data_IF_612877254890
#
_entry.id   IF_612877254890
#
_cell.length_a   1.000
_cell.length_b   1.000
_cell.length_c   1.000
_cell.angle_alpha   90.00
_cell.angle_beta   90.00
_cell.angle_gamma   90.00
#
_symmetry.space_group_name_H-M   'P 1'
#
loop_
_entity.id
_entity.type
_entity.pdbx_description
1 polymer ?
#
# COMPACT_ATOMS: atom_id res chain seq x y z
N UNK A 1 -10.80 9.96 2.42
CA UNK A 1 -10.14 11.18 1.45
C UNK A 1 -11.78 11.11 0.38
N UNK A 2 -11.70 11.99 -0.30
CA UNK A 2 -12.44 12.23 -1.45
C UNK A 2 -11.60 13.26 -2.42
N UNK A 3 -11.98 12.55 -3.72
CA UNK A 3 -11.75 13.34 -4.94
C UNK A 3 -11.69 13.14 -5.90
N UNK A 4 -11.97 14.25 -7.15
CA UNK A 4 -12.40 13.68 -8.38
C UNK A 4 -12.37 12.33 -8.79
N UNK A 5 -11.19 11.73 -8.42
CA UNK A 5 -10.34 10.42 -8.73
C UNK A 5 -11.15 9.28 -7.93
N UNK A 6 -11.68 10.04 -6.99
CA UNK A 6 -12.97 8.52 -6.14
C UNK A 6 -12.96 8.88 -4.77
N UNK A 7 -12.53 7.36 -3.82
CA UNK A 7 -12.70 7.72 -2.52
C UNK A 7 -11.76 6.70 -1.91
N UNK A 8 -10.90 7.34 -1.06
CA UNK A 8 -10.08 6.28 0.06
C UNK A 8 -10.47 6.20 1.59
N UNK A 9 -11.14 5.38 1.82
CA UNK A 9 -11.32 5.34 3.23
C UNK A 9 -10.76 4.18 4.01
N UNK A 10 -10.48 4.59 5.57
CA UNK A 10 -10.03 3.90 6.39
C UNK A 10 -11.14 4.19 7.41
N UNK A 11 -11.52 2.93 7.61
CA UNK A 11 -12.35 2.57 9.21
C UNK A 11 -12.22 1.84 9.97
N UNK A 12 -12.58 2.14 11.54
CA UNK A 12 -12.39 1.32 12.50
C UNK A 12 -13.58 1.11 13.56
N UNK A 13 -14.28 -0.11 13.68
CA UNK A 13 -15.99 -0.02 14.50
C UNK A 13 -15.90 -1.68 14.99
N UNK A 14 -16.62 -1.63 15.40
CA UNK A 14 -17.14 -3.30 15.88
C UNK A 14 -17.81 -3.81 14.99
N UNK A 15 -17.51 -5.32 14.36
CA UNK A 15 -17.97 -6.05 13.06
C UNK A 15 -19.40 -6.07 12.38
N UNK A 16 -20.10 -5.70 13.76
CA UNK A 16 -21.61 -5.54 12.91
C UNK A 16 -21.40 -4.19 12.28
N UNK A 17 -20.86 -3.11 12.78
CA UNK A 17 -20.84 -1.96 12.28
C UNK A 17 -20.08 -1.83 10.89
N UNK A 18 -18.97 -2.32 11.25
CA UNK A 18 -18.01 -2.42 9.87
C UNK A 18 -18.74 -3.17 8.55
N UNK A 19 -19.11 -4.22 8.99
CA UNK A 19 -20.46 -5.06 7.94
C UNK A 19 -21.13 -4.12 7.24
N UNK A 20 -22.18 -3.83 8.32
CA UNK A 20 -23.38 -2.08 7.71
C UNK A 20 -22.68 -1.20 6.83
N UNK A 21 -21.53 -0.94 7.08
CA UNK A 21 -21.30 0.16 6.55
C UNK A 21 -20.71 -0.36 4.84
N UNK A 22 -19.84 -1.72 5.29
CA UNK A 22 -19.71 -2.28 3.95
C UNK A 22 -20.68 -2.47 2.92
N UNK A 23 -21.92 -3.04 3.34
CA UNK A 23 -23.26 -2.92 3.25
C UNK A 23 -23.87 -1.92 2.01
N UNK A 24 -23.55 -0.79 2.68
CA UNK A 24 -24.05 0.37 2.44
C UNK A 24 -23.56 0.77 1.22
N UNK A 25 -21.88 0.58 1.33
CA UNK A 25 -21.22 1.13 -0.12
C UNK A 25 -21.36 0.29 -1.04
N UNK A 26 -21.58 -1.32 -0.98
CA UNK A 26 -21.89 -2.68 -2.02
C UNK A 26 -23.05 -2.00 -2.32
N UNK A 27 -24.68 -1.30 -1.86
CA UNK A 27 -25.81 -1.20 -2.22
C UNK A 27 -25.30 0.36 -3.12
N UNK A 28 -24.73 1.04 -3.31
CA UNK A 28 -24.15 1.85 -4.20
C UNK A 28 -23.45 1.87 -5.60
N UNK A 29 -23.95 2.13 -6.65
CA UNK A 29 -23.53 1.51 -7.72
C UNK A 29 -22.20 2.22 -8.50
N UNK A 30 -21.71 3.56 -7.60
CA UNK A 30 -20.19 3.65 -7.49
C UNK A 30 -19.25 2.51 -6.90
N UNK A 31 -19.84 1.89 -6.23
CA UNK A 31 -18.62 1.43 -5.00
C UNK A 31 -19.39 0.00 -4.78
N UNK A 32 -19.76 -0.53 -5.64
CA UNK A 32 -20.48 -2.43 -5.89
C UNK A 32 -19.33 -3.24 -5.49
N UNK A 33 -18.18 -2.95 -6.49
CA UNK A 33 -16.98 -3.18 -6.77
C UNK A 33 -15.80 -2.92 -5.70
N UNK A 34 -15.94 -2.50 -5.00
CA UNK A 34 -14.63 -1.59 -3.81
C UNK A 34 -14.17 -2.85 -2.93
N UNK A 35 -13.12 -3.34 -3.31
CA UNK A 35 -12.78 -4.04 -2.03
C UNK A 35 -12.19 -3.98 -1.19
N UNK A 36 -12.46 -4.62 0.25
CA UNK A 36 -12.53 -3.97 1.45
C UNK A 36 -11.33 -5.15 1.87
N UNK A 37 -10.68 -4.56 2.99
CA UNK A 37 -9.10 -5.31 3.43
C UNK A 37 -9.88 -5.21 4.88
N UNK A 38 -10.12 -6.30 5.47
CA UNK A 38 -10.10 -6.48 6.94
C UNK A 38 -8.42 -6.70 7.75
N UNK A 39 -8.60 -5.81 9.36
CA UNK A 39 -7.59 -6.20 9.86
C UNK A 39 -8.18 -6.20 11.22
N UNK A 40 -7.47 -7.14 12.32
CA UNK A 40 -8.01 -6.73 13.60
C UNK A 40 -7.07 -5.73 14.53
N UNK A 41 -7.96 -5.56 15.66
CA UNK A 41 -7.12 -4.39 16.63
C UNK A 41 -7.88 -4.66 17.96
N UNK A 42 -7.16 -5.39 19.17
CA UNK A 42 -8.11 -4.94 20.60
C UNK A 42 -8.34 -2.95 21.17
N UNK A 43 -7.66 -2.55 20.02
CA UNK A 43 -7.85 -1.04 20.39
C UNK A 43 -8.31 -0.35 19.35
N UNK A 44 -8.84 0.64 19.43
CA UNK A 44 -9.40 1.72 17.78
C UNK A 44 -8.31 2.35 17.24
N UNK A 45 -7.83 1.88 16.17
CA UNK A 45 -6.58 2.44 15.43
C UNK A 45 -6.73 3.92 14.86
N UNK A 46 -8.27 4.78 15.43
CA UNK A 46 -8.31 5.94 14.95
C UNK A 46 -8.87 6.85 16.29
N UNK A 47 -8.47 7.56 16.40
CA UNK A 47 -8.78 9.19 17.69
C UNK A 47 -9.97 9.65 17.01
N UNK A 48 -10.26 9.73 15.93
CA UNK A 48 -11.18 10.50 15.42
C UNK A 48 -11.70 10.47 14.18
N UNK A 49 -12.80 10.74 13.65
CA UNK A 49 -13.15 10.68 12.13
C UNK A 49 -12.53 12.15 11.22
N UNK A 50 -12.21 11.57 10.54
CA UNK A 50 -11.22 12.49 9.88
C UNK A 50 -11.93 12.42 7.85
N UNK A 51 -12.88 13.80 7.69
CA UNK A 51 -12.91 13.69 6.28
C UNK A 51 -12.34 14.08 5.79
N UNK A 52 -11.42 14.37 4.78
CA UNK A 52 -10.30 15.24 3.82
C UNK A 52 -11.14 14.89 2.54
N UNK A 53 -11.51 16.26 1.66
CA UNK A 53 -11.83 16.75 -0.43
C UNK A 53 -10.45 17.05 -0.18
N UNK A 54 -9.62 16.83 -1.40
CA UNK A 54 -8.59 16.59 -2.05
C UNK A 54 -8.65 16.75 -3.50
N UNK A 55 -7.32 17.68 -4.22
CA UNK A 55 -7.65 17.59 -5.81
C UNK A 55 -7.24 16.07 -5.94
N UNK A 56 -6.29 15.11 -5.34
CA UNK A 56 -5.90 14.51 -5.84
C UNK A 56 -5.97 13.23 -4.43
N UNK A 57 -6.25 11.71 -4.55
CA UNK A 57 -6.30 11.08 -3.49
C UNK A 57 -4.94 10.59 -3.12
N UNK A 58 -3.91 9.66 -3.55
CA UNK A 58 -2.61 10.57 -3.75
C UNK A 58 -2.07 10.97 -4.57
N UNK A 59 -0.98 11.97 -3.57
CA UNK A 59 -0.28 13.44 -4.52
C UNK A 59 0.65 12.55 -5.77
N UNK A 60 0.69 12.63 -6.83
CA UNK A 60 1.89 12.23 -7.53
C UNK A 60 2.53 13.72 -8.61
N UNK A 61 1.85 14.78 -8.15
CA UNK A 61 2.01 15.92 -8.36
C UNK A 61 1.79 16.14 -10.10
N UNK A 62 1.37 15.20 -10.91
CA UNK A 62 1.22 15.21 -12.32
C UNK A 62 -0.27 14.71 -12.63
N UNK A 63 -0.76 15.56 -13.50
CA UNK A 63 -2.35 14.78 -14.19
C UNK A 63 -1.68 13.63 -14.40
N UNK A 64 -3.16 12.86 -14.40
CA UNK A 64 -3.24 11.34 -14.52
C UNK A 64 -4.59 11.38 -14.75
N UNK A 65 -5.06 11.15 -16.26
CA UNK A 65 -6.17 11.38 -16.60
C UNK A 65 -6.60 9.84 -16.88
N UNK A 66 -6.31 8.53 -16.86
CA UNK A 66 -6.54 7.45 -17.00
C UNK A 66 -6.42 6.33 -15.96
N UNK A 67 -7.00 6.70 -14.39
CA UNK A 67 -6.92 6.20 -13.24
C UNK A 67 -7.92 4.77 -13.40
N UNK A 68 -9.09 4.70 -14.61
CA UNK A 68 -9.95 3.94 -14.81
C UNK A 68 -9.73 2.80 -15.25
N UNK A 69 -8.85 2.42 -15.86
CA UNK A 69 -9.03 0.92 -16.90
C UNK A 69 -7.97 0.07 -16.47
N UNK A 70 -7.36 -0.24 -15.13
CA UNK A 70 -6.61 -0.68 -14.86
C UNK A 70 -6.72 -2.27 -13.93
N UNK A 71 -8.36 -2.59 -14.49
CA UNK A 71 -8.32 -3.98 -13.79
C UNK A 71 -7.55 -5.40 -14.79
N UNK A 72 -7.63 -5.10 -16.06
CA UNK A 72 -6.26 -6.16 -16.77
C UNK A 72 -4.90 -6.00 -15.90
N UNK A 73 -4.25 -5.38 -15.05
CA UNK A 73 -3.25 -5.18 -14.53
C UNK A 73 -2.79 -5.79 -13.35
N UNK A 74 -3.94 -6.09 -12.73
CA UNK A 74 -3.93 -6.95 -11.16
C UNK A 74 -3.33 -7.92 -11.54
N UNK A 75 -2.79 -8.55 -10.54
CA UNK A 75 -1.91 -9.85 -9.96
C UNK A 75 -2.39 -10.24 -8.57
N UNK A 76 -3.09 -11.70 -8.53
CA UNK A 76 -3.79 -12.07 -7.27
C UNK A 76 -2.33 -12.47 -6.24
N UNK A 77 -2.93 -12.45 -4.80
CA UNK A 77 -2.07 -12.29 -3.93
C UNK A 77 -1.38 -14.17 -3.59
N UNK A 78 -2.45 -14.90 -4.14
CA UNK A 78 -2.10 -16.08 -4.51
C UNK A 78 -1.22 -16.33 -5.97
N UNK A 79 -1.43 -15.73 -7.01
CA UNK A 79 -0.85 -15.65 -7.98
C UNK A 79 0.43 -15.24 -7.74
N UNK A 80 0.75 -14.14 -7.58
CA UNK A 80 2.29 -14.24 -6.88
C UNK A 80 2.86 -14.57 -6.37
N UNK A 81 2.52 -15.09 -5.14
CA UNK A 81 2.87 -16.28 -4.44
C UNK A 81 3.46 -17.67 -5.04
N UNK A 82 2.83 -17.79 -6.03
CA UNK A 82 2.84 -19.15 -6.89
C UNK A 82 3.80 -19.06 -7.85
N UNK A 83 3.92 -17.91 -8.35
CA UNK A 83 5.51 -17.24 -9.36
C UNK A 83 6.61 -17.17 -8.51
N UNK A 84 6.42 -16.62 -6.95
CA UNK A 84 7.64 -16.82 -6.21
C UNK A 84 8.09 -17.68 -5.81
N UNK A 85 7.15 -18.82 -5.72
CA UNK A 85 7.46 -20.40 -5.03
C UNK A 85 8.10 -20.80 -6.10
N UNK A 86 7.92 -21.05 -7.25
CA UNK A 86 8.04 -21.14 -8.67
C UNK A 86 10.11 -20.66 -9.02
N UNK A 87 10.27 -19.50 -8.19
CA UNK A 87 11.36 -18.64 -8.58
C UNK A 87 11.11 -18.39 -10.22
N UNK A 88 9.93 -17.86 -10.56
CA UNK A 88 9.90 -17.30 -11.87
C UNK A 88 10.20 -15.83 -11.72
N UNK A 89 11.01 -15.19 -13.03
CA UNK A 89 11.85 -13.60 -12.95
C UNK A 89 10.68 -12.92 -13.15
N UNK A 90 10.52 -12.58 -12.51
CA UNK A 90 9.71 -11.25 -11.85
C UNK A 90 9.71 -10.55 -10.64
N UNK A 91 10.06 -8.95 -11.69
CA UNK A 91 10.56 -8.20 -11.40
C UNK A 91 9.85 -7.09 -9.99
N UNK A 92 9.91 -7.34 -8.47
CA UNK A 92 9.13 -6.86 -7.57
C UNK A 92 9.45 -5.51 -7.07
N UNK A 93 8.75 -4.48 -7.62
CA UNK A 93 8.58 -3.08 -7.28
C UNK A 93 7.88 -2.40 -5.92
N UNK A 94 8.69 -2.12 -4.72
CA UNK A 94 8.26 -1.47 -4.06
C UNK A 94 7.95 -0.10 -4.19
N UNK A 95 6.90 0.46 -4.43
CA UNK A 95 6.21 1.43 -4.77
C UNK A 95 6.64 2.66 -3.39
N UNK A 96 6.84 2.21 -2.11
CA UNK A 96 6.84 2.98 -0.83
C UNK A 96 7.56 4.04 -0.73
N UNK A 97 8.08 4.59 0.39
CA UNK A 97 8.24 5.79 0.68
C UNK A 97 9.31 4.60 1.70
N UNK A 98 10.74 5.35 1.50
CA UNK A 98 11.85 4.63 2.04
C UNK A 98 12.22 4.20 3.80
N UNK A 99 11.17 4.90 4.22
CA UNK A 99 10.86 4.58 6.15
C UNK A 99 9.94 3.64 5.93
N UNK A 100 9.10 2.99 5.49
CA UNK A 100 8.13 2.10 5.21
C UNK A 100 8.97 0.54 4.55
N UNK A 101 9.33 0.96 3.57
CA UNK A 101 10.75 -0.50 3.23
C UNK A 101 11.67 -1.16 4.09
N UNK A 102 12.18 0.35 5.05
CA UNK A 102 13.52 -0.22 6.31
C UNK A 102 12.64 -1.21 6.78
N UNK A 103 11.12 -0.94 7.40
CA UNK A 103 10.39 -1.98 8.00
C UNK A 103 10.43 -3.19 7.77
N UNK A 104 9.97 -3.85 6.55
CA UNK A 104 9.36 -4.73 5.81
C UNK A 104 8.76 -4.75 4.08
N UNK A 105 9.79 -5.70 3.41
CA UNK A 105 9.29 -5.76 2.12
C UNK A 105 9.44 -6.87 2.03
N UNK A 106 9.05 -7.17 0.42
CA UNK A 106 9.18 -8.87 -0.08
C UNK A 106 10.46 -8.85 -0.07
N UNK A 107 11.07 -10.10 -0.09
CA UNK A 107 12.18 -10.62 -0.66
C UNK A 107 12.57 -10.16 -1.58
N UNK A 108 14.26 -9.77 -2.46
CA UNK A 108 14.34 -9.13 -3.44
C UNK A 108 13.68 -8.18 -4.13
N UNK A 109 12.50 -7.60 -3.43
CA UNK A 109 12.01 -6.34 -4.16
C UNK A 109 13.14 -5.30 -4.39
N UNK A 110 12.93 -4.39 -5.41
CA UNK A 110 13.75 -3.30 -5.54
C UNK A 110 12.80 -2.24 -5.37
N UNK A 111 13.17 -0.84 -5.16
CA UNK A 111 12.85 0.09 -4.45
C UNK A 111 13.35 1.54 -5.33
N UNK A 112 12.69 1.91 -5.27
CA UNK A 112 12.75 3.66 -6.25
C UNK A 112 13.76 4.76 -5.41
N UNK A 113 14.05 4.64 -3.97
CA UNK A 113 15.09 5.32 -3.09
C UNK A 113 14.46 6.54 -3.31
N UNK A 114 12.95 6.77 -2.92
CA UNK A 114 11.88 8.04 -2.53
C UNK A 114 11.47 8.16 -1.50
N UNK A 115 11.83 9.82 -0.99
CA UNK A 115 11.07 9.78 0.64
C UNK A 115 9.89 10.14 0.82
N UNK A 116 8.98 10.74 -0.30
CA UNK A 116 7.62 10.86 -0.87
C UNK A 116 6.80 10.56 -1.96
N UNK A 117 6.03 9.86 -1.97
CA UNK A 117 5.44 9.13 -3.34
C UNK A 117 5.27 9.88 -4.45
N UNK A 118 5.48 11.40 -4.15
CA UNK A 118 5.36 12.69 -5.48
C UNK A 118 7.06 12.36 -5.94
N UNK A 119 7.39 12.18 -5.53
CA UNK A 119 8.89 11.74 -6.48
C UNK A 119 8.59 10.49 -7.10
N UNK A 120 7.48 9.76 -7.48
CA UNK A 120 7.40 9.23 -8.67
C UNK A 120 7.86 8.88 -9.76
N UNK A 121 7.26 10.47 -10.27
CA UNK A 121 6.97 10.63 -11.63
C UNK A 121 8.68 10.43 -12.06
N UNK A 122 9.42 11.37 -11.30
CA UNK A 122 10.79 11.71 -11.72
C UNK A 122 11.79 10.34 -11.82
N UNK A 123 11.23 9.20 -11.49
CA UNK A 123 11.54 7.81 -11.81
C UNK A 123 11.13 7.14 -13.37
N UNK A 124 10.50 7.32 -13.78
CA UNK A 124 9.91 7.03 -15.00
C UNK A 124 10.68 6.44 -16.13
N UNK A 125 12.22 7.50 -16.30
CA UNK A 125 13.29 7.08 -17.50
C UNK A 125 13.44 6.13 -17.22
N UNK A 126 13.83 5.46 -15.18
CA UNK A 126 14.57 4.19 -14.46
C UNK A 126 13.81 3.13 -15.20
N UNK A 127 12.13 3.15 -15.11
CA UNK A 127 11.67 2.46 -15.01
C UNK A 127 11.62 1.50 -16.56
N UNK A 128 11.15 2.28 -17.42
CA UNK A 128 11.35 2.61 -18.96
C UNK A 128 12.39 2.03 -19.20
N UNK A 129 13.48 1.26 -18.77
CA UNK A 129 14.70 0.17 -19.15
C UNK A 129 14.60 -1.45 -18.28
N UNK A 130 12.96 -1.30 -17.47
CA UNK A 130 12.84 -2.91 -16.93
C UNK A 130 12.39 -3.70 -17.69
N UNK A 131 12.99 -4.53 -18.36
CA UNK A 131 12.52 -5.74 -19.36
C UNK A 131 11.89 -6.78 -18.30
N UNK A 132 11.14 -7.44 -18.73
CA UNK A 132 10.24 -8.50 -18.31
C UNK A 132 9.15 -7.98 -17.38
N UNK A 133 8.60 -9.01 -16.64
CA UNK A 133 7.40 -9.02 -15.86
C UNK A 133 7.67 -8.13 -14.56
N UNK A 134 6.93 -6.99 -14.56
CA UNK A 134 7.39 -6.11 -13.37
C UNK A 134 5.71 -6.09 -12.49
N UNK A 135 5.99 -6.36 -11.13
CA UNK A 135 5.08 -6.13 -10.79
C UNK A 135 4.93 -5.17 -8.99
N UNK A 136 4.31 -4.10 -9.47
CA UNK A 136 4.85 -3.03 -8.29
C UNK A 136 3.65 -3.34 -7.09
N UNK A 137 4.06 -3.29 -6.06
CA UNK A 137 3.16 -3.13 -4.96
C UNK A 137 3.30 -1.85 -3.77
N UNK A 138 2.45 -1.45 -3.21
CA UNK A 138 2.45 -0.92 -1.92
C UNK A 138 1.43 -1.24 -0.63
N UNK A 139 1.07 -0.61 0.31
CA UNK A 139 0.43 -1.09 1.67
C UNK A 139 -0.39 -1.44 1.16
N UNK A 140 -1.43 -0.70 0.46
CA UNK A 140 -3.12 -1.49 0.12
C UNK A 140 -3.50 -0.75 -1.51
N UNK A 141 -2.83 -0.95 -2.32
CA UNK A 141 -2.69 -0.48 -3.50
C UNK A 141 -2.85 0.55 -4.58
N UNK A 142 -3.55 1.52 -3.75
CA UNK A 142 -3.47 2.63 -4.18
C UNK A 142 -2.70 3.45 -4.47
N UNK A 143 -1.08 3.27 -4.45
CA UNK A 143 -0.59 4.65 -4.65
C UNK A 143 0.11 3.75 -6.22
N UNK A 144 0.37 2.18 -6.20
CA UNK A 144 0.10 1.57 -7.74
C UNK A 144 -0.25 1.66 -8.95
N UNK A 145 -2.14 2.21 -7.99
CA UNK A 145 -3.18 2.29 -9.31
C UNK A 145 -3.06 3.44 -9.62
N UNK A 146 -2.48 5.10 -8.92
CA UNK A 146 -1.97 5.84 -9.39
C UNK A 146 -0.63 6.03 -10.51
N UNK A 147 0.06 5.27 -9.93
CA UNK A 147 1.16 5.02 -10.73
C UNK A 147 1.38 4.22 -12.12
N UNK A 148 0.28 2.94 -12.18
CA UNK A 148 -0.01 2.81 -13.22
C UNK A 148 -1.00 3.46 -14.35
N UNK A 149 -1.37 4.47 -13.52
CA UNK A 149 -2.59 5.43 -14.70
C UNK A 149 -1.06 6.40 -15.40
N UNK A 150 -0.44 6.75 -14.59
CA UNK A 150 0.79 7.76 -14.85
C UNK A 150 1.36 6.93 -15.87
N UNK A 151 1.93 5.78 -15.59
CA UNK A 151 2.97 4.85 -16.48
C UNK A 151 2.00 4.59 -17.61
N UNK A 152 1.20 4.55 -17.52
CA UNK A 152 0.56 4.29 -19.04
C UNK A 152 0.46 5.40 -20.16
N UNK A 153 0.17 6.99 -19.53
CA UNK A 153 0.08 7.46 -20.20
C UNK A 153 1.40 7.98 -20.90
N UNK A 154 2.99 7.09 -19.85
CA UNK A 154 3.77 7.36 -20.64
C UNK A 154 4.47 6.50 -21.71
N UNK A 155 3.11 5.40 -21.86
CA UNK A 155 3.42 4.41 -23.09
C UNK A 155 4.01 3.22 -22.17
N UNK A 156 4.51 3.22 -21.03
CA UNK A 156 4.66 1.87 -20.54
C UNK A 156 3.02 0.82 -19.80
N UNK A 157 3.11 0.11 -21.07
CA UNK A 157 2.15 -0.67 -20.58
C UNK A 157 1.80 -2.05 -19.93
N UNK A 158 3.37 -2.63 -19.29
CA UNK A 158 3.84 -4.15 -18.74
C UNK A 158 3.68 -4.17 -17.66
N UNK A 159 3.50 -3.12 -17.18
CA UNK A 159 3.25 -3.04 -15.61
C UNK A 159 2.16 -4.03 -15.04
N UNK A 160 2.09 -4.54 -14.07
CA UNK A 160 0.87 -5.39 -13.27
C UNK A 160 1.53 -4.68 -11.54
N UNK A 161 0.12 -4.56 -10.93
CA UNK A 161 -0.02 -4.68 -9.69
C UNK A 161 -0.53 -5.41 -8.61
N UNK A 162 0.00 -5.45 -7.42
CA UNK A 162 -0.25 -6.83 -6.20
C UNK A 162 -2.22 -6.17 -6.20
N UNK A 163 -2.96 -7.09 -6.40
CA UNK A 163 -4.52 -6.51 -6.17
C UNK A 163 -4.18 -6.44 -4.53
N UNK A 164 -5.06 -5.03 -3.90
CA UNK A 164 -4.88 -4.77 -2.92
C UNK A 164 -4.25 -4.29 -1.82
N UNK A 165 -2.67 -5.05 -2.67
CA UNK A 165 -1.41 -4.65 -2.15
C UNK A 165 -0.94 -5.71 -0.60
N UNK A 166 0.30 -4.98 0.19
CA UNK A 166 0.79 -5.83 1.05
C UNK A 166 -0.56 -6.48 2.16
N UNK A 167 -1.32 -5.85 2.57
CA UNK A 167 -2.19 -5.98 3.49
C UNK A 167 -3.12 -7.38 2.73
N UNK A 168 -3.91 -6.92 1.21
CA UNK A 168 -4.25 -8.03 0.67
C UNK A 168 -3.68 -9.28 0.58
N UNK A 169 -2.10 -9.39 0.53
CA UNK A 169 -1.08 -10.43 0.48
C UNK A 169 -1.50 -11.24 1.76
N UNK A 170 -0.92 -10.56 2.47
CA UNK A 170 -1.04 -11.02 4.39
C UNK A 170 -2.31 -12.09 4.64
N UNK A 171 -3.64 -11.42 4.01
CA UNK A 171 -4.46 -11.39 4.17
C UNK A 171 -5.19 -13.00 3.36
N UNK A 172 -4.90 -13.45 2.33
CA UNK A 172 -4.91 -14.49 1.52
C UNK A 172 -3.73 -15.31 1.62
N UNK A 173 -2.63 -15.00 1.79
CA UNK A 173 -1.57 -15.98 2.11
C UNK A 173 -1.08 -16.23 3.38
N UNK A 174 -0.11 -16.76 3.69
CA UNK A 174 0.89 -17.12 4.81
C UNK A 174 2.06 -15.90 5.07
N UNK A 175 2.30 -15.03 4.15
CA UNK A 175 3.44 -13.84 3.72
C UNK A 175 4.25 -14.55 3.60
N UNK A 176 4.79 -15.96 3.04
CA UNK A 176 5.92 -16.76 3.13
C UNK A 176 7.11 -15.87 2.07
N UNK A 177 6.52 -14.88 1.14
CA UNK A 177 7.71 -14.00 0.72
C UNK A 177 7.70 -12.52 1.57
N UNK A 178 7.36 -12.21 2.49
CA UNK A 178 7.60 -11.17 3.15
C UNK A 178 8.41 -10.84 4.31
N UNK A 179 9.19 -9.93 4.08
CA UNK A 179 10.43 -9.99 5.23
C UNK A 179 9.92 -8.47 6.29
N UNK A 180 9.92 -9.10 7.65
CA UNK A 180 9.94 -7.58 8.10
C UNK A 180 8.54 -7.42 8.73
N UNK A 181 7.66 -6.10 9.45
CA UNK A 181 6.64 -5.99 9.23
C UNK A 181 5.72 -5.14 8.64
N UNK A 182 4.72 -5.05 8.23
CA UNK A 182 3.57 -3.34 7.11
C UNK A 182 3.70 -2.41 8.01
N UNK A 183 3.93 -1.36 7.36
CA UNK A 183 3.87 -0.23 8.02
C UNK A 183 2.67 0.23 7.67
N UNK A 184 1.56 0.56 8.50
CA UNK A 184 0.32 1.49 8.65
C UNK A 184 -0.01 2.64 8.67
N UNK A 185 -0.92 3.37 7.95
CA UNK A 185 -0.79 5.45 8.14
C UNK A 185 -1.92 5.23 9.35
N UNK A 186 -2.15 4.14 10.79
CA UNK A 186 -2.75 4.45 11.87
C UNK A 186 -2.28 4.23 12.98
N UNK A 187 -2.62 4.64 14.29
CA UNK A 187 -2.22 4.39 15.60
C UNK A 187 -1.44 2.99 15.97
N UNK A 188 -1.60 2.36 14.80
CA UNK A 188 -0.93 0.93 15.08
C UNK A 188 0.46 0.67 15.01
N UNK A 189 0.84 1.76 13.81
CA UNK A 189 2.22 2.13 12.87
C UNK A 189 2.83 0.89 12.24
N UNK A 190 3.14 -0.56 13.10
CA UNK A 190 3.23 -1.41 12.59
C UNK A 190 2.38 -2.81 12.76
N UNK A 191 2.55 -3.69 11.80
CA UNK A 191 1.85 -5.08 11.73
C UNK A 191 2.80 -5.94 11.66
N UNK A 192 2.30 -7.13 12.28
CA UNK A 192 3.02 -8.28 11.58
C UNK A 192 2.75 -9.36 10.68
N UNK A 193 3.38 -9.76 9.90
CA UNK A 193 2.85 -10.87 8.64
C UNK A 193 1.06 -11.47 9.05
N UNK A 194 1.06 -11.55 10.35
CA UNK A 194 -0.59 -12.13 10.57
C UNK A 194 -1.37 -10.94 10.58
N UNK A 195 -0.89 -9.77 10.59
CA UNK A 195 -1.52 -8.39 10.43
C UNK A 195 -2.07 -8.60 12.36
N UNK A 196 -1.46 -8.39 12.90
CA UNK A 196 -1.27 -8.05 14.29
C UNK A 196 -0.89 -7.22 14.39
N UNK A 197 -1.35 -6.15 15.39
CA UNK A 197 -0.08 -4.98 15.74
C UNK A 197 1.12 -5.02 16.82
N UNK A 198 2.26 -4.51 15.85
CA UNK A 198 3.26 -4.86 16.79
C UNK A 198 3.97 -3.77 17.91
N UNK A 199 3.00 -2.88 18.28
CA UNK A 199 3.29 -1.58 19.28
C UNK A 199 4.25 -1.15 19.30
N UNK A 200 4.68 -0.83 17.76
CA UNK A 200 5.66 0.38 17.75
C UNK A 200 5.88 1.95 17.77
N UNK A 201 5.96 3.02 17.85
CA UNK A 201 6.28 4.16 18.26
C UNK A 201 6.50 5.06 16.77
N UNK A 202 6.34 6.26 16.56
CA UNK A 202 7.51 7.01 15.76
C UNK A 202 8.01 7.73 16.87
N UNK A 203 9.35 7.68 16.47
CA UNK A 203 10.13 9.14 17.60
C UNK A 203 9.95 10.07 16.84
N UNK A 204 9.54 11.17 17.72
CA UNK A 204 9.03 12.20 17.83
C UNK A 204 10.00 13.90 17.49
N UNK A 205 10.88 13.22 17.17
CA UNK A 205 11.40 13.92 16.25
C UNK A 205 11.74 14.00 14.50
N UNK A 206 12.37 13.01 14.50
CA UNK A 206 12.49 12.20 13.12
C UNK A 206 11.41 11.52 12.17
N UNK A 207 10.54 10.78 13.03
CA UNK A 207 9.18 10.14 12.86
C UNK A 207 9.64 8.70 12.16
N UNK A 208 10.89 8.19 12.42
CA UNK A 208 11.07 6.87 12.19
C UNK A 208 10.66 5.86 13.08
N UNK A 209 10.10 4.82 12.54
CA UNK A 209 9.80 3.54 13.53
C UNK A 209 10.79 3.04 14.65
N UNK A 210 10.25 3.17 16.07
CA UNK A 210 11.18 2.67 17.24
C UNK A 210 10.30 2.14 18.09
N UNK A 211 11.29 1.20 18.60
CA UNK A 211 10.22 0.05 19.54
C UNK A 211 10.27 0.77 20.50
N UNK A 212 9.23 0.54 21.10
CA UNK A 212 8.68 0.87 22.42
C UNK A 212 9.43 0.95 23.39
N UNK A 213 9.97 -0.45 23.40
CA UNK A 213 10.77 -1.06 24.41
C UNK A 213 12.10 -0.25 24.60
N UNK A 214 12.67 0.95 23.62
CA UNK A 214 14.10 1.19 23.89
C UNK A 214 13.65 2.76 23.26
N UNK A 215 13.02 3.75 23.62
CA UNK A 215 12.34 4.87 23.64
C UNK A 215 13.85 5.83 23.61
N UNK A 216 14.17 5.40 23.97
CA UNK A 216 16.04 6.21 24.16
C UNK A 216 16.89 6.08 23.06
N UNK A 217 16.57 5.12 22.21
CA UNK A 217 17.76 5.24 20.57
C UNK A 217 16.95 4.80 18.86
N UNK A 218 16.68 6.16 19.18
CA UNK A 218 16.12 6.29 17.76
C UNK A 218 17.24 6.36 16.70
N UNK A 219 18.33 5.40 16.20
CA UNK A 219 19.37 5.21 15.40
C UNK A 219 19.74 6.83 14.62
N UNK A 220 18.29 7.01 13.83
CA UNK A 220 18.60 8.14 13.10
C UNK A 220 19.15 9.81 13.90
N UNK A 221 18.18 9.72 15.02
CA UNK A 221 18.37 11.36 16.21
C UNK A 221 19.87 11.05 16.90
N UNK A 222 20.52 10.53 16.81
CA UNK A 222 22.19 10.29 18.10
C UNK A 222 22.57 11.22 17.62
#
# INVERSE_FOLDING_TARGET
YISVEGINVNLAGNEKNIKSIENFFRQHNLFNNILFKNTYSDKPPFKKLKIKVKPEIISIKKEVNNIFNIEKNYVAPKELEDKLDNNENVYLLDTRNNYEINIGTFKNAKNLNILKFDEFAEKVDELKKIEGEVIMFCTGGIRCEKALGYLNEKGINSFKQLKGGIINYLNETEGKHWDGECFVFDDRITLDKNLNPTYKELCPKCQQVINTFDRTKCKECR
#
